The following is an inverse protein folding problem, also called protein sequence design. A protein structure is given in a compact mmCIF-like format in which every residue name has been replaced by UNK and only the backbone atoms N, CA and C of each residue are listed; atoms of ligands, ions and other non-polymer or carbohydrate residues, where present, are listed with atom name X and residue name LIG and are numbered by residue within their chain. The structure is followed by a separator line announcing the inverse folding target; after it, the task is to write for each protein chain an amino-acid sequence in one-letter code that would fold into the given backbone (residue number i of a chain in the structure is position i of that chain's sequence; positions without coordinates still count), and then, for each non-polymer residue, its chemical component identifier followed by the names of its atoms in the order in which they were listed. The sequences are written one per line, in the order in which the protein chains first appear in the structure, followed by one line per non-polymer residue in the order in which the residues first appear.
data_IF_727927648414
#
_entry.id   IF_727927648414
#
_cell.length_a   1.000
_cell.length_b   1.000
_cell.length_c   1.000
_cell.angle_alpha   90.00
_cell.angle_beta   90.00
_cell.angle_gamma   90.00
#
_symmetry.space_group_name_H-M   'P 1'
#
loop_
_entity.id
_entity.type
_entity.pdbx_description
1 polymer ?
#
# COMPACT_ATOMS: atom_id res chain seq x y z
N UNK A 1 18.74 -46.87 -38.57
CA UNK A 1 19.30 -46.22 -37.19
C UNK A 1 18.73 -44.78 -37.45
N UNK A 2 18.02 -44.25 -36.29
CA UNK A 2 17.61 -43.00 -36.13
C UNK A 2 18.02 -42.30 -35.40
N UNK A 3 18.95 -41.17 -35.89
CA UNK A 3 20.08 -40.47 -34.52
C UNK A 3 19.07 -39.65 -33.70
N UNK A 4 18.86 -39.93 -32.49
CA UNK A 4 18.66 -39.32 -30.86
C UNK A 4 18.86 -38.07 -30.88
N UNK A 5 17.82 -36.67 -31.26
CA UNK A 5 18.51 -35.54 -30.98
C UNK A 5 18.34 -35.22 -29.69
N UNK A 6 19.20 -34.45 -28.86
CA UNK A 6 19.41 -34.67 -27.28
C UNK A 6 18.36 -33.60 -26.69
N UNK A 7 17.10 -33.76 -25.87
CA UNK A 7 16.03 -32.90 -25.46
C UNK A 7 17.07 -31.78 -24.78
N UNK A 8 16.77 -30.66 -24.87
CA UNK A 8 17.16 -29.24 -24.46
C UNK A 8 16.10 -29.00 -23.00
N UNK A 9 16.82 -29.81 -22.09
CA UNK A 9 16.21 -29.61 -20.91
C UNK A 9 15.99 -28.10 -20.26
N UNK A 10 14.84 -27.20 -19.98
CA UNK A 10 14.55 -25.82 -19.69
C UNK A 10 14.96 -26.19 -18.08
N UNK A 11 15.76 -25.14 -18.26
CA UNK A 11 16.65 -24.75 -16.31
C UNK A 11 15.26 -24.43 -15.97
N UNK A 12 14.99 -24.27 -14.51
CA UNK A 12 14.06 -24.17 -13.72
C UNK A 12 13.74 -22.87 -13.69
N UNK A 13 12.98 -22.05 -13.84
CA UNK A 13 12.95 -20.72 -13.64
C UNK A 13 13.38 -20.07 -12.55
N UNK A 14 14.16 -19.24 -11.90
CA UNK A 14 15.19 -18.66 -11.00
C UNK A 14 13.54 -18.28 -10.25
N UNK A 15 14.02 -18.70 -8.54
CA UNK A 15 12.50 -18.21 -7.83
C UNK A 15 12.74 -16.73 -7.93
N UNK A 16 11.15 -15.84 -7.77
CA UNK A 16 10.68 -14.73 -7.45
C UNK A 16 10.97 -14.40 -6.09
N UNK A 17 10.93 -15.09 -5.35
CA UNK A 17 11.37 -14.87 -4.02
C UNK A 17 12.75 -14.28 -3.46
N UNK A 18 12.59 -13.39 -2.79
CA UNK A 18 14.16 -13.60 -1.99
C UNK A 18 14.67 -14.33 -1.06
N UNK A 19 16.20 -14.74 -1.40
CA UNK A 19 16.76 -15.71 -0.29
C UNK A 19 16.28 -15.11 0.95
N UNK A 20 16.58 -16.16 1.92
CA UNK A 20 16.06 -15.71 3.22
C UNK A 20 16.73 -14.65 4.06
N UNK A 21 18.19 -14.96 3.94
CA UNK A 21 19.09 -13.76 4.39
C UNK A 21 18.69 -12.02 3.88
N UNK A 22 18.46 -11.92 2.29
CA UNK A 22 18.00 -10.65 1.93
C UNK A 22 17.15 -10.08 2.60
N UNK A 23 15.60 -11.76 2.65
CA UNK A 23 14.28 -11.01 2.88
C UNK A 23 14.63 -10.34 4.57
N UNK A 24 15.69 -11.13 5.52
CA UNK A 24 15.35 -10.99 7.07
C UNK A 24 16.31 -9.69 7.11
N UNK A 25 17.42 -9.06 5.89
CA UNK A 25 18.17 -7.70 5.99
C UNK A 25 17.25 -6.91 5.81
N UNK A 26 16.22 -6.98 5.13
CA UNK A 26 15.19 -5.93 4.66
C UNK A 26 14.60 -5.37 5.21
N UNK A 27 13.67 -6.56 5.80
CA UNK A 27 12.84 -6.53 7.47
C UNK A 27 13.25 -5.69 8.21
N UNK A 28 14.62 -6.15 9.07
CA UNK A 28 15.45 -5.07 10.01
C UNK A 28 15.33 -3.87 9.63
N UNK A 29 16.18 -3.59 8.74
CA UNK A 29 16.88 -2.55 8.11
C UNK A 29 15.34 -1.58 7.66
N UNK A 30 14.53 -1.91 7.41
CA UNK A 30 13.26 -1.39 7.14
C UNK A 30 12.63 -0.89 8.24
N UNK A 31 12.49 -1.79 9.19
CA UNK A 31 12.01 -1.57 10.19
C UNK A 31 12.26 -0.78 11.34
N UNK A 32 14.01 -0.69 11.66
CA UNK A 32 14.68 0.25 12.33
C UNK A 32 14.51 1.66 11.50
N UNK A 33 14.81 1.52 10.50
CA UNK A 33 14.47 2.89 10.08
C UNK A 33 13.72 3.37 10.19
N UNK A 34 12.45 2.63 10.39
CA UNK A 34 10.92 3.32 10.72
C UNK A 34 10.72 3.67 12.11
N UNK A 35 11.83 3.01 12.84
CA UNK A 35 11.32 3.43 14.12
C UNK A 35 12.77 4.54 14.51
N UNK A 36 13.13 5.45 13.74
CA UNK A 36 14.15 6.64 13.74
C UNK A 36 13.71 7.53 13.28
N UNK A 37 12.71 7.27 12.28
CA UNK A 37 12.43 7.93 10.83
C UNK A 37 10.95 8.02 10.27
N UNK A 38 9.57 7.28 11.04
CA UNK A 38 8.37 6.96 10.68
C UNK A 38 7.52 8.24 11.07
N UNK A 39 6.61 9.05 10.02
CA UNK A 39 6.19 9.99 10.49
C UNK A 39 5.09 9.75 11.43
N UNK A 40 4.67 11.36 12.34
CA UNK A 40 3.74 11.08 12.84
C UNK A 40 2.66 11.66 11.84
N UNK A 41 0.98 10.74 12.26
CA UNK A 41 0.39 11.11 11.05
C UNK A 41 -1.24 10.55 11.88
N UNK A 42 -2.36 11.76 11.79
CA UNK A 42 -3.77 10.95 12.49
C UNK A 42 -4.05 9.91 12.60
N UNK A 43 -4.29 9.49 11.33
CA UNK A 43 -4.64 8.24 10.85
C UNK A 43 -3.74 6.80 11.56
N UNK A 44 -2.87 7.36 11.87
CA UNK A 44 -2.03 6.47 12.51
C UNK A 44 -1.63 5.54 14.00
N UNK A 45 -2.68 6.88 14.70
CA UNK A 45 -3.14 7.08 16.44
C UNK A 45 -4.16 6.71 16.57
N UNK A 46 -5.09 5.84 15.72
CA UNK A 46 -6.41 5.08 15.90
C UNK A 46 -6.29 3.29 14.82
N UNK A 47 -7.12 2.38 15.73
CA UNK A 47 -7.00 1.39 14.39
C UNK A 47 -8.86 1.16 14.34
N UNK A 48 -9.36 2.02 13.99
CA UNK A 48 -10.56 2.13 13.78
C UNK A 48 -11.09 2.17 12.35
N UNK A 49 -11.76 1.09 12.01
CA UNK A 49 -11.53 0.48 10.56
C UNK A 49 -11.97 2.25 9.61
N UNK A 50 -13.71 2.22 9.85
CA UNK A 50 -13.98 3.65 9.28
C UNK A 50 -12.69 4.68 9.14
N UNK A 51 -12.37 5.09 10.34
CA UNK A 51 -11.12 6.76 10.24
C UNK A 51 -9.92 5.78 9.54
N UNK A 52 -9.91 4.60 9.41
CA UNK A 52 -8.50 4.01 8.88
C UNK A 52 -9.09 4.33 6.96
N UNK A 53 -10.36 3.64 6.72
CA UNK A 53 -10.53 3.71 5.13
C UNK A 53 -10.92 5.40 4.77
N UNK A 54 -11.16 6.19 6.00
CA UNK A 54 -11.48 7.84 5.28
C UNK A 54 -10.50 8.12 5.23
N UNK A 55 -9.15 8.10 5.92
CA UNK A 55 -7.53 8.21 5.36
C UNK A 55 -7.25 7.78 4.23
N UNK A 56 -7.48 6.10 3.98
CA UNK A 56 -7.00 5.44 2.89
C UNK A 56 -7.79 6.29 1.43
N UNK A 57 -8.96 6.88 1.88
CA UNK A 57 -10.21 6.85 0.35
C UNK A 57 -9.00 8.45 -0.15
N UNK A 58 -9.17 9.53 1.52
CA UNK A 58 -8.11 11.17 1.07
C UNK A 58 -6.94 10.78 0.56
N UNK A 59 -6.17 9.98 0.75
CA UNK A 59 -4.47 9.55 0.42
C UNK A 59 -4.64 9.48 -1.15
N UNK A 60 -5.58 8.89 -1.68
CA UNK A 60 -5.49 8.67 -2.89
C UNK A 60 -5.15 9.62 -4.02
N UNK A 61 -4.15 9.56 -4.35
CA UNK A 61 -3.94 10.85 -5.34
C UNK A 61 -3.39 12.60 -4.67
N UNK A 62 -4.05 12.51 -3.52
CA UNK A 62 -4.03 13.87 -2.63
C UNK A 62 -2.39 13.64 -1.81
N UNK A 63 -2.11 14.78 -1.51
CA UNK A 63 -0.94 15.16 -0.58
C UNK A 63 -1.34 15.25 0.68
N UNK A 64 -0.64 14.26 1.71
CA UNK A 64 -0.44 14.34 2.86
C UNK A 64 -1.21 15.81 3.68
N UNK A 65 -0.43 16.53 3.93
CA UNK A 65 -0.47 18.03 4.12
C UNK A 65 -2.01 18.54 3.82
N UNK A 66 -2.44 18.33 2.91
CA UNK A 66 -3.91 18.75 2.15
C UNK A 66 -4.92 17.44 3.40
N UNK A 67 -4.42 16.61 3.32
CA UNK A 67 -5.26 15.72 3.54
C UNK A 67 -5.33 15.84 5.38
N UNK A 68 -4.15 15.90 5.97
CA UNK A 68 -4.56 16.36 7.48
C UNK A 68 -5.36 16.85 7.70
N UNK A 69 -6.16 18.62 7.42
CA UNK A 69 -6.84 19.43 8.27
C UNK A 69 -8.02 18.95 7.49
N UNK A 70 -8.63 18.07 6.59
CA UNK A 70 -9.85 17.47 6.02
C UNK A 70 -9.73 16.44 6.91
N UNK A 71 -9.61 15.40 6.84
CA UNK A 71 -9.69 14.34 7.80
C UNK A 71 -10.20 14.20 9.45
N UNK A 72 -9.65 15.82 9.61
CA UNK A 72 -9.86 16.43 11.30
C UNK A 72 -11.56 16.84 10.56
N UNK A 73 -11.64 17.33 9.74
CA UNK A 73 -13.09 17.92 9.22
C UNK A 73 -13.98 17.35 8.84
N UNK A 74 -13.28 16.14 8.38
CA UNK A 74 -14.68 15.61 7.76
C UNK A 74 -15.28 14.03 9.13
N UNK A 75 -14.31 13.96 9.87
CA UNK A 75 -14.20 13.32 10.96
C UNK A 75 -15.04 13.72 12.07
N UNK A 76 -14.64 14.58 11.95
CA UNK A 76 -15.94 15.48 13.28
C UNK A 76 -17.35 15.72 12.49
N UNK A 77 -17.38 15.65 11.36
CA UNK A 77 -18.92 16.12 10.72
C UNK A 77 -19.48 14.25 10.60
N UNK A 78 -18.77 13.67 10.27
CA UNK A 78 -19.16 11.93 10.16
C UNK A 78 -18.22 11.24 11.11
N UNK A 79 -18.70 11.23 12.23
CA UNK A 79 -17.81 10.41 13.20
C UNK A 79 -17.79 8.85 13.14
N UNK A 80 -18.91 7.79 12.20
CA UNK A 80 -18.77 6.41 12.05
C UNK A 80 -19.62 6.54 10.86
N UNK A 81 -19.72 5.47 10.53
CA UNK A 81 -20.27 4.76 9.01
C UNK A 81 -21.40 4.92 9.17
N UNK A 82 -21.93 5.16 10.44
CA UNK A 82 -23.70 5.32 10.50
C UNK A 82 -24.09 6.96 10.35
N UNK A 83 -23.14 7.68 11.27
CA UNK A 83 -23.19 9.07 10.68
C UNK A 83 -23.08 9.66 9.25
N UNK A 84 -22.29 8.96 8.38
CA UNK A 84 -22.07 8.99 6.74
C UNK A 84 -23.09 8.22 5.92
N UNK A 85 -23.34 7.48 7.14
CA UNK A 85 -24.54 6.57 5.91
C UNK A 85 -25.87 7.58 5.43
N UNK A 86 -26.01 7.92 6.86
CA UNK A 86 -27.73 8.27 6.73
C UNK A 86 -27.20 10.20 6.03
N UNK A 87 -25.69 10.94 5.76
CA UNK A 87 -25.91 12.32 5.52
C UNK A 87 -26.39 11.89 3.59
N UNK A 88 -26.94 13.16 3.26
CA UNK A 88 -27.35 13.73 2.10
C UNK A 88 -25.50 13.48 1.11
N UNK A 89 -25.45 12.52 0.12
CA UNK A 89 -24.27 12.41 -0.99
C UNK A 89 -24.01 14.02 -1.23
N UNK A 90 -24.75 14.81 -1.35
CA UNK A 90 -24.63 16.11 -1.86
C UNK A 90 -23.75 16.72 -0.56
N UNK A 91 -23.69 17.31 0.49
CA UNK A 91 -22.87 17.38 1.42
C UNK A 91 -21.94 16.61 1.55
N UNK A 92 -21.82 15.47 1.87
CA UNK A 92 -20.57 14.37 1.68
C UNK A 92 -19.37 15.25 0.85
N UNK A 93 -19.68 15.37 -0.63
CA UNK A 93 -18.95 16.25 -1.84
C UNK A 93 -18.69 17.54 -1.41
N UNK A 94 -19.54 18.58 -0.55
CA UNK A 94 -19.26 19.43 -0.08
C UNK A 94 -18.04 19.83 0.75
N UNK A 95 -18.13 18.69 1.70
CA UNK A 95 -17.73 18.33 3.05
C UNK A 95 -16.22 18.09 2.23
N UNK A 96 -16.05 17.37 1.37
CA UNK A 96 -14.68 16.90 0.64
C UNK A 96 -13.95 17.91 -0.06
N UNK A 97 -14.49 18.70 -0.61
CA UNK A 97 -13.59 19.87 -1.54
C UNK A 97 -12.70 20.72 -0.35
N UNK A 98 -11.52 20.91 -0.80
CA UNK A 98 -10.80 20.66 -2.28
C UNK A 98 -10.31 19.28 -2.84
N UNK A 99 -10.33 18.50 -2.17
CA UNK A 99 -9.45 17.37 -2.64
C UNK A 99 -9.76 17.00 -3.22
N UNK A 100 -10.40 16.73 -4.59
CA UNK A 100 -10.65 16.71 -6.13
C UNK A 100 -11.06 14.87 -6.03
N UNK A 101 -11.31 14.73 -7.38
CA UNK A 101 -11.98 13.54 -7.64
C UNK A 101 -12.85 13.57 -7.07
N UNK A 102 -14.16 13.76 -6.97
CA UNK A 102 -15.31 13.88 -6.77
C UNK A 102 -15.99 12.91 -6.49
N UNK A 103 -15.51 11.62 -7.29
CA UNK A 103 -16.29 10.26 -7.06
C UNK A 103 -16.16 9.30 -5.45
N UNK A 104 -14.88 9.46 -5.58
CA UNK A 104 -13.87 9.55 -3.89
C UNK A 104 -15.14 9.30 -3.13
N UNK A 105 -15.71 10.77 -2.41
CA UNK A 105 -16.72 10.82 -1.17
C UNK A 105 -18.15 10.32 -1.49
N UNK A 106 -18.76 9.66 -3.02
CA UNK A 106 -19.45 8.98 -3.00
C UNK A 106 -18.97 7.47 -3.09
N UNK A 107 -17.89 7.02 -3.16
CA UNK A 107 -17.66 5.56 -3.14
C UNK A 107 -17.43 5.53 -1.58
N UNK A 108 -17.28 6.34 -1.04
CA UNK A 108 -16.58 6.03 0.39
C UNK A 108 -18.31 6.27 1.08
N UNK A 109 -19.16 7.10 0.61
CA UNK A 109 -20.53 6.82 1.43
C UNK A 109 -21.32 5.88 0.58
N UNK A 110 -21.13 5.18 -0.53
CA UNK A 110 -21.53 4.03 -0.83
C UNK A 110 -21.24 2.59 -0.07
N UNK A 111 -19.86 3.12 0.38
CA UNK A 111 -19.12 1.75 1.41
C UNK A 111 -20.09 1.93 2.68
N UNK A 112 -20.23 3.53 3.08
CA UNK A 112 -20.84 3.56 4.63
C UNK A 112 -22.23 2.70 4.32
N UNK A 113 -23.03 3.05 3.48
CA UNK A 113 -24.27 2.44 3.70
C UNK A 113 -24.35 1.08 3.60
N UNK A 114 -23.83 0.80 2.79
CA UNK A 114 -23.60 -0.52 2.29
C UNK A 114 -22.96 -1.75 3.88
N UNK A 115 -21.90 -0.83 4.29
CA UNK A 115 -21.77 -1.46 5.83
C UNK A 115 -22.66 -0.92 6.88
N UNK A 116 -23.51 -0.03 6.82
CA UNK A 116 -24.38 -0.48 7.84
C UNK A 116 -25.73 -1.39 7.53
N UNK A 117 -26.17 -1.26 6.11
CA UNK A 117 -26.86 -2.35 5.94
C UNK A 117 -26.70 -3.41 5.86
N UNK A 118 -25.69 -4.02 5.26
CA UNK A 118 -25.16 -5.37 5.21
C UNK A 118 -24.64 -5.92 6.92
N UNK A 119 -23.73 -5.32 7.24
CA UNK A 119 -22.77 -5.68 8.49
C UNK A 119 -23.43 -4.53 9.70
N UNK A 120 -24.66 -4.18 9.92
CA UNK A 120 -24.40 -3.27 11.10
C UNK A 120 -23.26 -1.97 11.84
N UNK A 121 -22.99 -1.84 10.23
CA UNK A 121 -21.99 -0.41 11.43
C UNK A 121 -20.61 -0.99 11.41
N UNK A 122 -19.98 -2.38 11.05
CA UNK A 122 -18.60 -2.91 11.21
C UNK A 122 -18.49 -3.18 10.40
N UNK A 123 -17.65 -2.82 9.60
CA UNK A 123 -16.80 -3.13 8.58
C UNK A 123 -15.95 -4.56 8.75
N UNK A 124 -16.35 -5.58 8.07
CA UNK A 124 -15.29 -7.07 8.10
C UNK A 124 -14.21 -7.05 8.09
N UNK A 125 -13.30 -7.69 8.29
CA UNK A 125 -11.75 -7.89 8.37
C UNK A 125 -11.91 -9.32 7.49
N UNK A 126 -12.36 -9.91 6.46
CA UNK A 126 -12.35 -10.91 5.53
C UNK A 126 -11.92 -9.58 4.04
N UNK A 127 -10.79 -10.44 3.86
CA UNK A 127 -10.38 -10.15 2.38
C UNK A 127 -11.51 -10.14 1.33
N UNK A 128 -12.30 -11.24 1.30
CA UNK A 128 -13.47 -11.75 0.14
C UNK A 128 -14.41 -10.33 0.18
N UNK A 129 -14.81 -10.80 1.44
CA UNK A 129 -15.83 -9.45 1.97
C UNK A 129 -15.73 -8.42 2.01
N UNK A 130 -14.36 -7.80 2.29
CA UNK A 130 -13.70 -6.40 1.72
C UNK A 130 -14.07 -6.09 0.38
N UNK A 131 -12.97 -7.01 -0.50
CA UNK A 131 -12.92 -7.09 -1.79
C UNK A 131 -14.66 -7.02 -2.50
N UNK A 132 -15.67 -7.79 -1.80
CA UNK A 132 -17.03 -7.78 -2.10
C UNK A 132 -17.40 -6.11 -2.61
N UNK A 133 -17.03 -4.85 -1.66
CA UNK A 133 -17.54 -3.33 -0.96
C UNK A 133 -17.33 -2.70 -2.88
N UNK A 134 -17.78 -2.19 -3.39
CA UNK A 134 -17.23 -1.17 -4.73
C UNK A 134 -16.69 -0.58 -4.47
N UNK A 135 -15.49 -0.28 -4.71
CA UNK A 135 -14.74 0.77 -4.30
C UNK A 135 -13.37 0.82 -3.82
N UNK A 136 -13.50 -0.51 -3.06
CA UNK A 136 -12.30 -1.48 -1.73
C UNK A 136 -11.74 -2.20 -3.13
N UNK A 137 -10.24 -1.95 -3.40
CA UNK A 137 -9.65 -2.97 -4.37
C UNK A 137 -8.64 -3.36 -3.52
N UNK A 138 -7.92 -4.33 -3.84
CA UNK A 138 -6.63 -4.85 -3.12
C UNK A 138 -5.93 -4.37 -2.26
N UNK A 139 -5.49 -3.41 -2.56
CA UNK A 139 -4.58 -2.17 -1.74
C UNK A 139 -5.26 -2.09 -0.63
N UNK A 140 -6.37 -1.19 -0.79
CA UNK A 140 -7.33 -0.67 0.27
C UNK A 140 -7.72 -2.05 1.19
N UNK A 141 -8.43 -3.06 0.95
CA UNK A 141 -8.27 -4.18 1.40
C UNK A 141 -7.38 -4.82 2.46
N UNK A 142 -5.94 -4.43 1.58
CA UNK A 142 -5.17 -5.51 2.89
C UNK A 142 -4.66 -4.21 3.92
N UNK A 143 -4.84 -2.65 3.27
CA UNK A 143 -4.77 -1.52 4.33
C UNK A 143 -5.47 -1.39 5.48
N UNK A 144 -6.69 -2.41 5.34
CA UNK A 144 -7.79 -2.15 6.52
C UNK A 144 -7.46 -3.15 7.19
N UNK A 145 -7.02 -4.65 6.60
CA UNK A 145 -6.78 -5.34 7.15
C UNK A 145 -5.75 -5.62 8.64
N UNK A 146 -4.44 -4.45 7.30
CA UNK A 146 -3.13 -4.49 8.15
C UNK A 146 -3.02 -3.37 8.94
N UNK A 147 -4.15 -2.22 8.96
CA UNK A 147 -3.91 -0.84 9.81
C UNK A 147 -5.12 -0.73 10.86
N UNK A 148 -6.25 -1.66 10.51
CA UNK A 148 -6.92 -1.34 11.92
C UNK A 148 -6.79 -2.80 12.51
N UNK A 149 -7.12 -4.12 11.80
CA UNK A 149 -7.39 -4.84 12.14
C UNK A 149 -6.04 -6.06 12.78
N UNK A 150 -4.52 -5.22 12.33
CA UNK A 150 -3.15 -5.43 12.88
C UNK A 150 -2.84 -7.18 12.06
N UNK A 151 -3.16 -7.33 11.14
CA UNK A 151 -3.43 -8.72 10.12
C UNK A 151 -2.16 -8.64 9.69
N UNK A 152 -1.12 -9.19 8.98
CA UNK A 152 -0.39 -9.31 8.25
C UNK A 152 -0.49 -9.40 6.83
N UNK A 153 -1.34 -8.34 6.36
CA UNK A 153 -1.73 -8.03 4.96
C UNK A 153 -1.26 -7.17 4.11
N UNK A 154 -0.62 -7.79 2.63
CA UNK A 154 -0.03 -7.16 1.70
C UNK A 154 -0.58 -5.87 1.50
N UNK A 155 0.30 -5.11 1.00
CA UNK A 155 -0.34 -3.76 0.43
C UNK A 155 0.69 -3.78 -0.63
N UNK A 156 0.05 -3.13 -1.98
CA UNK A 156 0.58 -2.61 -2.99
C UNK A 156 0.65 -1.10 -3.54
N UNK A 157 1.11 0.17 -2.87
CA UNK A 157 0.60 1.37 -3.80
C UNK A 157 1.91 1.75 -5.07
N UNK A 158 1.99 2.77 -5.30
CA UNK A 158 2.80 3.22 -6.10
C UNK A 158 4.16 3.31 -5.33
N UNK A 159 4.41 3.53 -4.13
CA UNK A 159 5.54 3.75 -3.17
C UNK A 159 6.26 2.33 -3.39
N UNK A 160 5.66 1.25 -2.74
CA UNK A 160 6.09 0.24 -2.26
C UNK A 160 5.91 -0.63 -3.89
N UNK A 161 5.41 -0.34 -5.04
CA UNK A 161 5.52 -1.31 -6.29
C UNK A 161 7.15 -0.94 -6.33
N UNK A 162 7.29 0.61 -6.55
CA UNK A 162 9.15 1.14 -6.96
C UNK A 162 9.63 0.31 -5.83
N UNK A 163 10.05 0.35 -4.54
CA UNK A 163 10.56 -0.08 -3.63
C UNK A 163 10.83 -1.71 -4.01
N UNK A 164 10.09 -2.25 -4.01
CA UNK A 164 10.11 -3.97 -3.99
C UNK A 164 10.75 -4.17 -5.98
N UNK A 165 10.04 -3.16 -6.74
CA UNK A 165 11.04 -3.47 -7.88
C UNK A 165 12.44 -2.95 -8.24
N UNK A 166 12.89 -1.82 -7.36
CA UNK A 166 14.18 -1.67 -7.36
C UNK A 166 15.17 -2.12 -6.73
N UNK A 167 14.75 -2.78 -5.38
CA UNK A 167 15.33 -3.49 -4.39
C UNK A 167 15.65 -4.72 -4.97
N UNK A 168 14.91 -5.80 -5.34
CA UNK A 168 14.44 -7.10 -5.95
C UNK A 168 14.50 -7.20 -6.98
N UNK A 169 14.11 -6.74 -7.86
CA UNK A 169 13.30 -7.39 -9.52
C UNK A 169 14.86 -6.24 -10.30
N UNK A 170 14.57 -4.73 -10.19
CA UNK A 170 15.79 -4.00 -11.35
C UNK A 170 14.91 -3.99 -12.94
N UNK A 171 14.56 -5.27 -13.33
CA UNK A 171 14.47 -5.79 -14.49
C UNK A 171 13.25 -5.20 -15.28
N UNK A 172 12.89 -5.09 -16.26
CA UNK A 172 11.64 -4.68 -16.56
C UNK A 172 10.15 -3.68 -16.20
N UNK A 173 9.18 -3.71 -16.94
CA UNK A 173 8.26 -2.99 -16.35
C UNK A 173 7.32 -2.93 -15.09
N UNK A 174 7.46 -2.22 -13.93
CA UNK A 174 6.92 -2.78 -12.79
C UNK A 174 4.99 -2.59 -13.09
N UNK A 175 4.67 -1.88 -14.44
CA UNK A 175 3.37 -2.20 -14.73
C UNK A 175 3.18 -3.20 -15.03
N UNK A 176 3.92 -4.18 -15.95
CA UNK A 176 3.53 -5.22 -15.88
C UNK A 176 4.01 -6.80 -15.12
N UNK A 177 4.63 -6.47 -14.36
CA UNK A 177 4.86 -7.29 -12.98
C UNK A 177 4.40 -7.10 -11.55
N UNK A 178 3.13 -6.71 -11.47
CA UNK A 178 2.16 -6.45 -10.68
C UNK A 178 1.98 -8.24 -9.87
N UNK A 179 1.57 -8.92 -10.19
CA UNK A 179 1.34 -10.28 -9.83
C UNK A 179 2.89 -10.80 -9.13
N UNK A 180 4.14 -10.55 -9.63
CA UNK A 180 5.31 -10.47 -8.92
C UNK A 180 5.62 -9.74 -7.54
N UNK A 181 4.99 -8.99 -7.83
CA UNK A 181 5.67 -7.42 -6.69
C UNK A 181 4.57 -7.67 -5.57
N UNK A 182 3.27 -8.12 -5.73
CA UNK A 182 2.60 -8.78 -4.38
C UNK A 182 2.94 -9.80 -4.11
N UNK A 183 3.37 -10.88 -4.82
CA UNK A 183 4.61 -12.04 -4.19
C UNK A 183 5.28 -11.62 -3.06
N UNK A 184 5.87 -10.79 -3.93
CA UNK A 184 6.96 -10.08 -2.95
C UNK A 184 7.06 -9.26 -1.65
N UNK A 185 5.42 -8.52 -1.89
CA UNK A 185 5.11 -7.53 -0.61
C UNK A 185 4.44 -8.74 0.42
N UNK A 186 3.51 -9.35 0.31
CA UNK A 186 3.17 -10.92 0.99
C UNK A 186 4.47 -11.71 1.74
N UNK A 187 5.53 -11.58 0.87
CA UNK A 187 6.50 -12.77 1.23
C UNK A 187 7.32 -12.03 2.02
N UNK A 188 7.41 -10.62 2.13
CA UNK A 188 8.22 -9.77 2.71
C UNK A 188 7.82 -9.47 4.20
N UNK A 189 6.57 -9.43 4.57
CA UNK A 189 6.10 -8.96 6.32
C UNK A 189 6.43 -9.97 6.88
N UNK A 190 7.29 -9.86 7.49
CA UNK A 190 7.61 -10.12 8.83
C UNK A 190 5.73 -10.60 9.94
N UNK A 191 6.08 -11.88 10.55
CA UNK A 191 4.37 -12.48 11.07
C UNK A 191 4.71 -11.39 12.32
N UNK A 192 3.24 -11.05 12.48
CA UNK A 192 2.87 -10.05 13.54
C UNK A 192 3.48 -8.46 14.02
N UNK A 193 3.86 -8.57 12.24
CA UNK A 193 3.90 -7.20 12.11
C UNK A 193 4.31 -6.10 10.24
N UNK A 194 3.07 -7.02 10.69
CA UNK A 194 2.40 -6.04 9.10
C UNK A 194 1.85 -4.94 9.20
N UNK A 195 1.51 -4.34 10.61
CA UNK A 195 1.36 -2.67 10.75
C UNK A 195 2.97 -1.65 10.40
N UNK A 196 3.42 -2.54 11.05
CA UNK A 196 5.07 -1.48 11.31
C UNK A 196 5.42 -1.73 10.61
N UNK A 197 5.46 -2.87 9.37
CA UNK A 197 5.98 -3.16 8.26
C UNK A 197 5.52 -2.15 6.39
N UNK A 198 4.20 -2.31 7.07
CA UNK A 198 3.48 -1.81 5.66
C UNK A 198 3.84 -0.49 6.09
N UNK A 199 3.92 0.58 7.19
CA UNK A 199 3.89 2.08 7.21
C UNK A 199 5.32 1.87 6.95
N UNK A 200 6.52 1.21 7.16
CA UNK A 200 7.47 1.53 7.12
C UNK A 200 7.81 1.94 5.40
N UNK A 201 7.58 0.66 4.55
CA UNK A 201 7.48 0.58 3.06
C UNK A 201 6.76 1.86 2.56
N UNK A 202 5.98 2.35 2.83
CA UNK A 202 5.32 3.26 2.02
C UNK A 202 6.12 4.85 2.71
N UNK A 203 6.73 4.97 3.85
CA UNK A 203 7.26 6.40 4.43
C UNK A 203 8.45 6.41 3.40
N UNK A 204 9.10 4.86 3.52
CA UNK A 204 10.21 4.56 2.75
C UNK A 204 10.35 4.73 1.26
N UNK A 205 9.66 4.76 0.82
CA UNK A 205 9.36 4.86 -0.62
C UNK A 205 8.81 6.26 -0.48
N UNK A 206 8.17 6.87 -0.09
CA UNK A 206 7.94 8.28 0.24
C UNK A 206 8.92 9.29 0.61
N UNK A 207 9.86 9.02 1.38
CA UNK A 207 11.24 9.96 1.63
C UNK A 207 11.94 9.57 1.30
N UNK A 208 12.69 8.50 1.01
CA UNK A 208 14.08 7.85 0.72
C UNK A 208 13.88 7.14 -0.56
N UNK A 209 13.36 6.26 -0.97
CA UNK A 209 12.97 6.06 -2.31
C UNK A 209 12.42 6.72 -2.93
N UNK A 210 12.53 7.85 -3.43
CA UNK A 210 11.30 8.86 -3.82
C UNK A 210 11.41 8.50 -5.64
N UNK A 211 10.50 8.80 -6.22
CA UNK A 211 10.53 8.56 -7.77
C UNK A 211 11.29 8.91 -8.72
N UNK A 212 12.03 10.39 -8.35
CA UNK A 212 12.80 11.37 -8.92
C UNK A 212 13.93 11.39 -7.81
N UNK A 213 15.08 11.28 -8.42
CA UNK A 213 16.45 11.50 -7.24
C UNK A 213 16.11 10.75 -5.83
N UNK A 214 16.38 9.54 -6.18
CA UNK A 214 16.15 8.51 -4.77
C UNK A 214 17.68 8.96 -3.92
N UNK A 215 17.18 9.00 -2.47
CA UNK A 215 18.65 9.57 -1.68
C UNK A 215 19.28 8.05 -1.40
N UNK A 216 19.87 7.65 -2.30
CA UNK A 216 20.35 6.40 -2.20
C UNK A 216 21.71 5.80 -1.97
N UNK A 217 22.88 7.23 -1.18
CA UNK A 217 23.22 7.24 -0.69
C UNK A 217 23.23 6.87 1.24
N UNK A 218 22.16 7.87 1.22
CA UNK A 218 21.41 7.50 2.93
C UNK A 218 20.81 6.08 2.56
N UNK A 219 20.16 5.50 1.91
CA UNK A 219 19.63 4.22 1.77
C UNK A 219 20.12 3.04 2.60
N UNK A 220 19.63 2.68 3.38
CA UNK A 220 19.84 1.60 4.28
C UNK A 220 20.14 0.18 3.33
N UNK A 221 19.08 0.42 1.94
CA UNK A 221 19.00 -0.85 1.22
C UNK A 221 20.14 -1.06 -0.26
N UNK A 222 20.76 -0.03 -0.09
CA UNK A 222 22.31 0.58 -1.02
C UNK A 222 22.83 -0.92 -0.54
N UNK A 223 23.57 -1.05 -0.15
CA UNK A 223 24.41 -2.57 0.06
C UNK A 223 23.78 -4.22 -1.23
N UNK A 224 22.75 -3.66 -1.26
CA UNK A 224 21.80 -5.46 -1.60
C UNK A 224 20.54 -4.64 -2.81
N UNK A 225 20.17 -3.48 -2.98
CA UNK A 225 19.54 -3.03 -3.49
C UNK A 225 20.44 -3.35 -5.73
N UNK A 226 19.20 -4.42 -6.44
CA UNK A 226 20.06 -4.33 -7.19
C UNK A 226 19.94 -2.96 -8.21
N UNK A 227 19.36 -2.39 -8.49
CA UNK A 227 19.24 -0.79 -9.03
C UNK A 227 20.10 0.15 -8.09
N UNK A 228 21.24 -0.33 -7.43
CA UNK A 228 22.02 0.43 -6.89
C UNK A 228 23.10 0.50 -7.72
N UNK A 229 24.23 1.54 -7.93
CA UNK A 229 23.52 2.93 -8.22
C UNK A 229 22.72 3.53 -8.81
N UNK A 230 21.68 3.91 -8.42
CA UNK A 230 20.59 4.19 -9.39
C UNK A 230 21.25 5.36 -10.09
N UNK A 231 20.64 4.76 -11.14
CA UNK A 231 21.15 5.56 -12.86
C UNK A 231 19.56 5.67 -13.23
N UNK A 232 19.00 6.84 -13.35
CA UNK A 232 17.91 7.11 -14.38
C UNK A 232 18.50 6.85 -15.80
N UNK A 233 18.27 5.27 -16.20
CA UNK A 233 18.03 4.76 -17.58
C UNK A 233 17.39 5.70 -18.15
N UNK A 234 18.20 6.75 -19.42
CA UNK A 234 17.12 7.26 -20.23
C UNK A 234 15.25 7.26 -20.66
N UNK A 235 14.77 8.20 -19.87
CA UNK A 235 13.50 7.85 -20.49
C UNK A 235 13.64 8.01 -22.29
N UNK A 236 12.90 6.98 -22.86
CA UNK A 236 12.86 6.92 -24.14
C UNK A 236 11.92 7.93 -24.39
N UNK A 237 12.12 8.64 -25.32
CA UNK A 237 11.14 10.15 -25.22
C UNK A 237 9.68 9.39 -25.60
#
# INVERSE_FOLDING_TARGET
MPTRHPSNKKKPGKSVLPERSAKRRFQLRLLKWYGEHGRDLPWRKTSDPYHILVSEVMLQQTQVDRVIPKYHEFLKRYPSFEDLAVAPVADVRKTWYPLGYNIRPERLHGIACETVERYGGKLPNDAEELLSFKGIGRYTAGAIRSFAFNEDAPILDTNVIRVLHRVFVAEGDPKTQKAILWKLSEALIPSGKGYDFNQAIMDFGAMVCTARDPYCLLCPMKSFCKTYPFSPTTRER
#
